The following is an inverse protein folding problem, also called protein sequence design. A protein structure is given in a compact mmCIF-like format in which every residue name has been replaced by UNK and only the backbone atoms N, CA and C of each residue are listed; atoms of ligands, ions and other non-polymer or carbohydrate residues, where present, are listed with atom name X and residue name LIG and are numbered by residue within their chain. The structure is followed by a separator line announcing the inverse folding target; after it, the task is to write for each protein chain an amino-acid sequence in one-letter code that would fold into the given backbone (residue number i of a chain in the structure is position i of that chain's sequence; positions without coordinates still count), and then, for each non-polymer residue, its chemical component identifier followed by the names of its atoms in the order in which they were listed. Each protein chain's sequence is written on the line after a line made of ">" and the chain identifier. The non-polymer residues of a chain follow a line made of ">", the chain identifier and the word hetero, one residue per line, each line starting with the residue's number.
data_IF_256629051704
#
_entry.id   IF_256629051704
#
_cell.length_a   1.000
_cell.length_b   1.000
_cell.length_c   1.000
_cell.angle_alpha   90.00
_cell.angle_beta   90.00
_cell.angle_gamma   90.00
#
_symmetry.space_group_name_H-M   'P 1'
#
loop_
_entity.id
_entity.type
_entity.pdbx_description
1 polymer ?
#
# COMPACT_ATOMS: atom_id res chain seq x y z
N UNK A 1 -25.29 -51.83 -51.41
CA UNK A 1 -24.41 -50.52 -51.16
C UNK A 1 -25.15 -49.05 -50.30
N UNK A 2 -24.90 -49.05 -49.00
CA UNK A 2 -25.40 -47.69 -48.43
C UNK A 2 -25.05 -48.47 -46.76
N UNK A 3 -23.40 -47.91 -46.42
CA UNK A 3 -22.90 -48.15 -45.06
C UNK A 3 -21.86 -47.08 -44.85
N UNK A 4 -21.63 -46.43 -45.63
CA UNK A 4 -20.47 -45.79 -45.55
C UNK A 4 -19.94 -44.08 -45.01
N UNK A 5 -21.60 -43.52 -45.04
CA UNK A 5 -21.73 -42.08 -44.69
C UNK A 5 -22.00 -41.69 -43.65
N UNK A 6 -22.62 -42.43 -42.71
CA UNK A 6 -22.71 -41.89 -41.32
C UNK A 6 -22.21 -41.77 -40.52
N UNK A 7 -20.96 -42.23 -40.63
CA UNK A 7 -19.64 -42.51 -39.54
C UNK A 7 -18.48 -41.41 -39.48
N UNK A 8 -18.67 -40.73 -40.98
CA UNK A 8 -18.15 -39.00 -41.02
C UNK A 8 -18.87 -37.92 -40.88
N UNK A 9 -19.52 -37.84 -40.11
CA UNK A 9 -20.62 -36.83 -39.74
C UNK A 9 -20.53 -36.75 -38.23
N UNK A 10 -20.23 -37.51 -37.29
CA UNK A 10 -20.05 -37.98 -35.70
C UNK A 10 -19.07 -37.86 -35.19
N UNK A 11 -18.32 -37.30 -35.93
CA UNK A 11 -16.18 -36.99 -35.47
C UNK A 11 -16.58 -35.79 -35.17
N UNK A 12 -17.05 -34.81 -36.30
CA UNK A 12 -16.64 -33.25 -36.63
C UNK A 12 -17.70 -32.25 -35.25
N UNK A 13 -18.37 -32.80 -34.66
CA UNK A 13 -19.45 -32.21 -33.53
C UNK A 13 -18.89 -32.56 -32.13
N UNK A 14 -17.08 -33.57 -31.73
CA UNK A 14 -16.67 -33.57 -30.59
C UNK A 14 -15.77 -33.10 -30.59
N UNK A 15 -15.49 -31.80 -31.08
CA UNK A 15 -14.30 -31.03 -31.18
C UNK A 15 -14.54 -29.63 -30.61
N UNK A 16 -15.55 -29.04 -30.40
CA UNK A 16 -16.17 -27.89 -30.59
C UNK A 16 -16.33 -27.20 -28.62
N UNK A 17 -15.71 -27.84 -27.49
CA UNK A 17 -16.16 -27.68 -26.42
C UNK A 17 -15.22 -27.97 -25.56
N UNK A 18 -14.20 -27.51 -25.90
CA UNK A 18 -13.06 -27.38 -24.62
C UNK A 18 -12.47 -25.98 -24.72
N UNK A 19 -12.89 -24.41 -24.36
CA UNK A 19 -12.05 -23.38 -24.26
C UNK A 19 -12.74 -22.38 -23.36
N UNK A 20 -13.48 -22.78 -22.52
CA UNK A 20 -14.36 -21.79 -21.47
C UNK A 20 -13.51 -22.12 -20.20
N UNK A 21 -11.96 -21.62 -20.34
CA UNK A 21 -11.52 -21.68 -19.29
C UNK A 21 -11.35 -20.09 -18.65
N UNK A 22 -12.48 -19.64 -18.55
CA UNK A 22 -12.73 -18.50 -17.41
C UNK A 22 -11.87 -18.37 -16.46
N UNK A 23 -10.54 -17.45 -16.40
CA UNK A 23 -9.47 -17.35 -15.66
C UNK A 23 -10.00 -15.93 -14.93
N UNK A 24 -10.88 -16.43 -13.79
CA UNK A 24 -11.26 -15.81 -12.55
C UNK A 24 -10.28 -15.21 -12.20
N UNK A 25 -9.56 -14.08 -12.29
CA UNK A 25 -8.60 -13.51 -11.62
C UNK A 25 -9.15 -13.37 -9.84
N UNK A 26 -8.41 -13.62 -9.31
CA UNK A 26 -8.77 -13.80 -7.47
C UNK A 26 -9.22 -12.24 -7.79
N UNK A 27 -10.19 -11.76 -7.01
CA UNK A 27 -10.44 -10.55 -6.87
C UNK A 27 -9.84 -10.40 -5.16
N UNK A 28 -8.63 -9.12 -4.89
CA UNK A 28 -8.27 -9.00 -4.16
C UNK A 28 -8.87 -8.76 -2.80
N UNK A 29 -8.98 -9.41 -1.41
CA UNK A 29 -9.70 -8.89 -0.82
C UNK A 29 -9.47 -8.18 0.38
N UNK A 30 -8.25 -7.37 -0.12
CA UNK A 30 -7.27 -6.62 0.53
C UNK A 30 -7.82 -5.46 1.54
N UNK A 31 -7.80 -4.30 2.24
CA UNK A 31 -8.33 -3.10 2.18
C UNK A 31 -8.10 -2.21 1.02
N UNK A 32 -9.28 -1.38 1.04
CA UNK A 32 -8.71 -0.28 -0.40
C UNK A 32 -9.17 1.15 0.61
N UNK A 33 -7.24 1.99 0.28
CA UNK A 33 -7.66 3.27 0.07
C UNK A 33 -8.22 4.39 -1.04
N UNK A 34 -9.17 5.84 -0.66
CA UNK A 34 -8.86 6.19 -1.59
C UNK A 34 -7.83 7.37 -1.58
N UNK A 35 -7.18 7.73 -3.13
CA UNK A 35 -5.75 8.05 -2.72
C UNK A 35 -6.08 9.25 -4.23
N UNK A 36 -5.92 9.68 -4.65
CA UNK A 36 -6.08 11.12 -5.80
C UNK A 36 -7.34 10.84 -6.37
N UNK A 37 -8.06 11.78 -6.44
CA UNK A 37 -9.13 11.93 -7.23
C UNK A 37 -10.46 10.98 -7.54
N UNK A 38 -10.73 10.38 -6.13
CA UNK A 38 -11.10 9.62 -5.77
C UNK A 38 -11.15 8.02 -6.14
N UNK A 39 -9.77 7.75 -6.81
CA UNK A 39 -9.11 6.55 -7.45
C UNK A 39 -8.91 5.16 -5.84
N UNK A 40 -9.64 4.49 -6.16
CA UNK A 40 -9.48 3.29 -4.73
C UNK A 40 -8.33 2.79 -5.73
N UNK A 41 -7.17 2.54 -4.79
CA UNK A 41 -6.23 1.33 -4.64
C UNK A 41 -6.10 0.42 -3.63
N UNK A 42 -6.11 -1.16 -4.00
CA UNK A 42 -6.31 -2.14 -2.91
C UNK A 42 -4.36 -1.72 -2.08
N UNK A 43 -4.28 -1.91 -0.86
CA UNK A 43 -3.42 -2.31 -0.03
C UNK A 43 -2.71 -3.62 -0.08
N UNK A 44 -1.16 -3.59 -0.21
CA UNK A 44 -0.40 -5.04 -0.39
C UNK A 44 -0.83 -5.85 1.21
N UNK A 45 -0.39 -7.12 1.21
CA UNK A 45 -0.60 -7.75 1.84
C UNK A 45 0.99 -7.49 3.21
N UNK A 46 0.86 -7.61 4.59
CA UNK A 46 1.99 -7.39 5.30
C UNK A 46 3.39 -8.14 4.43
N UNK A 47 2.90 -9.83 4.39
CA UNK A 47 4.08 -10.64 3.67
C UNK A 47 4.78 -9.73 2.75
N UNK A 48 3.93 -9.21 2.13
CA UNK A 48 4.64 -8.44 0.39
C UNK A 48 5.69 -7.33 0.89
N UNK A 49 5.93 -7.12 1.75
CA UNK A 49 7.42 -6.42 2.48
C UNK A 49 8.82 -7.25 2.25
N UNK A 50 8.58 -8.39 2.23
CA UNK A 50 9.47 -9.37 2.08
C UNK A 50 10.48 -9.85 3.06
N UNK A 51 10.52 -9.23 4.05
CA UNK A 51 10.92 -9.27 4.96
C UNK A 51 10.50 -9.26 6.80
N UNK A 52 10.58 -9.34 8.04
CA UNK A 52 10.11 -8.92 9.01
C UNK A 52 11.10 -7.45 9.24
N UNK A 53 9.97 -6.58 9.95
CA UNK A 53 10.40 -5.05 10.40
C UNK A 53 10.32 -4.83 11.67
N UNK A 54 11.00 -4.10 12.66
CA UNK A 54 10.48 -3.21 13.83
C UNK A 54 11.45 -2.14 13.63
N UNK A 55 10.92 -1.02 13.62
CA UNK A 55 11.48 0.25 13.70
C UNK A 55 10.65 1.08 14.62
N UNK A 56 11.49 2.18 14.65
CA UNK A 56 11.42 3.13 15.55
C UNK A 56 11.38 4.50 14.96
N UNK A 57 9.90 4.88 14.35
CA UNK A 57 9.98 6.05 13.55
C UNK A 57 9.49 7.60 14.18
N UNK A 58 10.14 9.01 13.77
CA UNK A 58 9.38 10.07 13.72
C UNK A 58 8.81 10.27 12.36
N UNK A 59 7.57 10.54 12.34
CA UNK A 59 6.31 10.62 11.77
C UNK A 59 6.18 12.24 11.44
N UNK A 60 6.13 13.26 10.61
CA UNK A 60 5.72 14.43 10.57
C UNK A 60 4.86 14.88 9.35
N UNK A 61 4.18 15.30 9.42
CA UNK A 61 3.00 15.67 8.27
C UNK A 61 2.28 17.61 8.53
N UNK A 62 2.51 17.67 7.03
CA UNK A 62 2.64 18.79 6.47
C UNK A 62 1.36 19.29 5.36
N UNK A 63 0.45 20.18 6.27
CA UNK A 63 -0.57 20.32 5.01
C UNK A 63 -1.18 21.69 5.32
N UNK A 64 -1.62 22.18 4.32
CA UNK A 64 -2.54 23.19 4.03
C UNK A 64 -3.56 23.55 5.01
N UNK A 65 -3.57 24.48 5.43
CA UNK A 65 -5.01 24.99 6.36
C UNK A 65 -5.46 26.91 6.32
N UNK A 66 -5.89 26.69 4.86
CA UNK A 66 -6.38 27.84 4.71
C UNK A 66 -5.02 28.60 3.98
N UNK A 67 -4.01 29.90 4.60
CA UNK A 67 -2.74 30.41 4.74
C UNK A 67 -1.83 29.63 5.27
N UNK A 68 -2.32 29.52 5.97
CA UNK A 68 -1.48 28.87 7.24
C UNK A 68 -1.04 27.54 7.28
N UNK A 69 0.43 26.82 7.08
CA UNK A 69 0.93 25.37 7.03
C UNK A 69 1.14 24.92 8.22
N UNK A 70 0.06 23.97 8.79
CA UNK A 70 0.01 23.28 9.66
C UNK A 70 1.47 22.16 9.70
N UNK A 71 1.85 21.85 11.04
CA UNK A 71 2.74 20.23 11.12
C UNK A 71 2.40 19.71 12.54
N UNK A 72 2.41 18.44 12.45
CA UNK A 72 2.31 17.76 13.28
C UNK A 72 3.58 16.31 13.19
N UNK A 73 3.77 16.07 14.34
CA UNK A 73 5.10 15.05 14.18
C UNK A 73 4.59 14.02 15.60
N UNK A 74 4.95 12.68 15.11
CA UNK A 74 4.70 11.96 16.19
C UNK A 74 5.27 11.08 16.19
N UNK A 75 5.64 9.95 17.14
CA UNK A 75 6.70 9.17 17.42
C UNK A 75 5.95 7.76 17.35
N UNK A 76 6.57 7.34 16.49
CA UNK A 76 5.82 6.01 16.20
C UNK A 76 6.67 4.27 16.12
N UNK A 77 5.91 3.15 16.73
CA UNK A 77 6.63 2.05 16.35
C UNK A 77 5.33 1.29 15.49
N UNK A 78 6.87 0.59 14.46
CA UNK A 78 6.39 0.17 13.21
C UNK A 78 6.86 -1.70 13.69
N UNK A 79 6.18 -2.28 13.38
CA UNK A 79 5.79 -3.98 13.18
C UNK A 79 5.45 -4.67 12.22
N UNK A 80 6.27 -5.20 11.20
CA UNK A 80 5.90 -6.03 9.92
C UNK A 80 6.17 -7.62 10.25
N UNK A 81 5.40 -8.36 10.51
CA UNK A 81 5.83 -9.74 9.95
C UNK A 81 4.77 -10.10 8.76
N UNK A 82 4.86 -11.46 8.93
CA UNK A 82 4.22 -11.89 7.38
C UNK A 82 2.68 -11.99 7.63
N UNK A 83 2.28 -12.17 8.39
CA UNK A 83 1.06 -11.99 8.61
C UNK A 83 0.34 -10.60 9.32
N UNK A 84 0.87 -10.19 9.62
CA UNK A 84 0.52 -8.74 10.03
C UNK A 84 1.47 -7.18 10.48
N UNK A 85 0.90 -6.13 10.43
CA UNK A 85 1.63 -4.95 10.48
C UNK A 85 0.74 -4.69 11.97
N UNK A 86 1.62 -3.96 12.72
CA UNK A 86 0.99 -2.68 13.72
C UNK A 86 2.13 -1.65 13.68
N UNK A 87 1.37 -0.18 13.68
CA UNK A 87 1.96 1.11 14.04
C UNK A 87 1.62 0.97 15.19
N UNK A 88 1.90 1.51 16.23
CA UNK A 88 1.78 2.03 17.68
C UNK A 88 1.77 3.96 17.57
N UNK A 89 1.63 4.45 17.37
CA UNK A 89 1.71 6.15 17.77
C UNK A 89 1.68 6.83 19.47
N UNK A 90 2.81 7.50 18.85
CA UNK A 90 2.75 8.09 21.16
C UNK A 90 2.54 9.16 21.30
N UNK A 91 2.17 9.75 22.60
CA UNK A 91 2.81 11.68 22.72
C UNK A 91 4.08 11.66 22.85
N UNK A 92 4.44 12.72 23.26
CA UNK A 92 5.58 13.35 23.59
C UNK A 92 6.14 12.59 24.93
N UNK A 93 5.00 12.40 25.65
CA UNK A 93 5.29 11.66 27.28
C UNK A 93 5.24 10.57 27.10
N UNK A 94 5.48 9.77 26.02
CA UNK A 94 5.44 8.24 25.98
C UNK A 94 4.24 7.49 26.25
N UNK A 95 3.49 8.03 26.62
CA UNK A 95 1.87 7.30 26.40
C UNK A 95 0.97 7.19 25.40
N UNK A 96 0.87 5.89 24.74
CA UNK A 96 0.53 5.22 23.32
C UNK A 96 -1.23 5.86 23.17
N UNK A 97 -1.28 6.81 22.01
CA UNK A 97 -2.19 7.23 21.57
C UNK A 97 -3.03 6.56 20.71
N UNK A 98 -2.43 5.87 19.72
CA UNK A 98 -2.63 5.31 18.22
C UNK A 98 -2.00 3.87 18.52
N UNK A 99 -2.87 3.14 18.18
CA UNK A 99 -2.55 1.71 17.58
C UNK A 99 -3.12 1.23 16.54
N UNK A 100 -2.98 0.72 15.41
CA UNK A 100 -2.93 0.28 14.04
C UNK A 100 -2.62 -0.57 13.86
N UNK A 101 -3.56 -2.11 13.63
CA UNK A 101 -3.02 -3.19 13.22
C UNK A 101 -4.33 -3.31 11.85
N UNK A 102 -3.23 -4.15 10.71
CA UNK A 102 -3.57 -4.68 9.45
C UNK A 102 -2.80 -5.90 9.46
N UNK A 103 -4.13 -7.11 9.48
CA UNK A 103 -4.41 -8.70 9.73
C UNK A 103 -5.45 -9.21 8.74
N UNK A 104 -4.71 -10.18 8.04
CA UNK A 104 -6.57 -11.14 7.83
C UNK A 104 -6.97 -10.18 6.98
N UNK A 105 -6.27 -9.15 6.07
CA UNK A 105 -7.25 -8.26 4.67
C UNK A 105 -8.37 -7.51 6.17
N UNK A 106 -7.96 -6.81 6.93
CA UNK A 106 -9.05 -6.13 8.06
C UNK A 106 -7.47 -5.44 8.72
N UNK A 107 -8.37 -4.17 8.96
CA UNK A 107 -7.31 -2.97 9.43
C UNK A 107 -8.44 -2.81 10.86
N UNK A 108 -7.87 -2.79 12.08
CA UNK A 108 -8.49 -2.50 13.10
C UNK A 108 -7.66 -1.24 13.88
N UNK A 109 -7.77 -0.28 14.65
CA UNK A 109 -7.15 0.82 15.28
C UNK A 109 -8.08 0.54 16.65
N UNK A 110 -7.03 1.50 17.91
CA UNK A 110 -7.15 1.51 19.24
C UNK A 110 -6.89 3.05 19.13
N UNK A 111 -7.51 4.30 19.37
CA UNK A 111 -7.59 5.77 19.76
C UNK A 111 -7.70 6.09 20.94
N UNK A 112 -6.88 6.75 21.86
CA UNK A 112 -7.20 6.99 22.87
C UNK A 112 -8.60 7.81 22.94
N UNK A 113 -9.00 8.10 23.71
CA UNK A 113 -10.96 9.09 23.68
C UNK A 113 -9.92 10.55 23.35
N UNK A 114 -10.91 11.29 22.19
CA UNK A 114 -10.81 12.40 22.55
C UNK A 114 -10.32 12.72 20.85
N UNK A 115 -9.61 11.68 20.53
CA UNK A 115 -8.51 12.34 19.45
C UNK A 115 -8.52 11.76 17.94
N UNK A 116 -10.09 10.84 18.19
CA UNK A 116 -10.41 9.49 17.07
C UNK A 116 -11.10 10.35 15.68
N UNK A 117 -11.26 11.96 15.95
CA UNK A 117 -11.75 13.00 14.79
C UNK A 117 -10.69 13.76 14.31
N UNK A 118 -9.25 13.94 14.91
CA UNK A 118 -8.32 14.32 14.84
C UNK A 118 -6.96 13.71 13.43
N UNK A 119 -7.83 12.27 13.84
CA UNK A 119 -6.26 11.58 12.84
C UNK A 119 -6.52 11.34 11.39
N UNK A 120 -5.65 10.85 10.70
CA UNK A 120 -6.55 10.80 9.45
C UNK A 120 -7.15 9.41 9.10
N UNK A 121 -7.48 8.70 8.32
CA UNK A 121 -8.17 7.35 8.11
C UNK A 121 -6.96 6.39 8.28
N UNK A 122 -7.09 5.53 9.11
CA UNK A 122 -6.54 3.79 9.01
C UNK A 122 -6.06 4.24 7.58
N UNK A 123 -6.21 3.44 6.70
CA UNK A 123 -6.43 3.15 5.15
C UNK A 123 -5.41 4.31 4.66
N UNK A 124 -5.37 5.27 5.09
CA UNK A 124 -4.28 6.04 4.12
C UNK A 124 -3.22 6.32 4.89
N UNK A 125 -3.21 6.61 6.48
CA UNK A 125 -1.85 6.03 7.52
C UNK A 125 -1.32 5.01 6.96
N UNK A 126 -1.42 3.76 6.89
CA UNK A 126 -1.24 2.25 5.91
C UNK A 126 -0.40 2.48 4.40
N UNK A 127 -1.43 3.68 3.77
CA UNK A 127 -1.36 3.80 2.24
C UNK A 127 0.31 4.51 2.49
N UNK A 128 0.09 5.68 3.23
CA UNK A 128 1.00 5.92 2.90
C UNK A 128 2.86 5.59 3.58
N UNK A 129 2.59 5.20 4.45
CA UNK A 129 3.70 4.19 4.83
C UNK A 129 4.58 3.01 3.99
N UNK A 130 3.16 2.44 3.75
CA UNK A 130 3.42 1.46 3.05
C UNK A 130 3.99 1.57 1.67
N UNK A 131 3.38 2.58 0.66
CA UNK A 131 4.03 3.00 -0.35
C UNK A 131 5.47 3.26 -0.55
N UNK A 132 6.02 4.21 0.56
CA UNK A 132 7.51 4.48 0.64
C UNK A 132 8.41 3.09 0.84
N UNK A 133 8.23 1.78 1.59
CA UNK A 133 8.57 0.99 1.94
C UNK A 133 8.47 -0.54 1.60
N UNK A 134 7.60 -0.74 0.68
CA UNK A 134 6.94 -1.98 0.26
C UNK A 134 7.68 -1.78 -1.16
N UNK A 135 8.83 -2.74 -2.00
CA UNK A 135 8.89 -3.41 -2.77
C UNK A 135 8.04 -3.01 -4.18
N UNK A 136 8.31 -2.25 -5.33
CA UNK A 136 7.66 -2.16 -6.70
C UNK A 136 6.71 -2.93 -6.73
N UNK A 137 7.11 -4.35 -6.68
CA UNK A 137 6.60 -5.95 -6.96
C UNK A 137 5.07 -6.02 -6.14
N UNK A 138 4.88 -5.23 -5.31
CA UNK A 138 3.69 -5.19 -4.17
C UNK A 138 2.61 -4.81 -5.18
N UNK A 139 3.27 -3.63 -5.66
CA UNK A 139 2.36 -2.55 -5.95
C UNK A 139 1.74 -3.01 -7.29
N UNK A 140 2.18 -3.77 -8.13
CA UNK A 140 2.60 -3.98 -9.37
C UNK A 140 0.54 -3.84 -9.92
N UNK A 141 -0.01 -5.31 -9.04
CA UNK A 141 -1.02 -5.78 -9.49
C UNK A 141 -1.73 -4.38 -8.72
N UNK A 142 -2.23 -3.67 -7.57
CA UNK A 142 -3.28 -2.80 -6.57
C UNK A 142 -3.25 -1.64 -8.05
N UNK A 143 -1.90 -1.01 -8.43
CA UNK A 143 -1.95 0.45 -9.39
C UNK A 143 -2.09 -0.11 -10.79
N UNK A 144 -1.81 -1.50 -11.37
CA UNK A 144 -2.51 -1.77 -12.60
C UNK A 144 -3.66 -1.78 -12.91
N UNK A 145 -4.31 -2.34 -11.57
CA UNK A 145 -5.83 -2.27 -11.42
C UNK A 145 -6.55 -0.95 -11.74
N UNK A 146 -6.22 0.55 -11.46
CA UNK A 146 -6.40 1.65 -11.63
C UNK A 146 -5.68 2.06 -13.09
N UNK A 147 -4.70 1.41 -13.47
CA UNK A 147 -4.06 1.91 -14.40
C UNK A 147 -3.04 3.13 -14.02
N UNK A 148 -2.53 3.06 -13.05
CA UNK A 148 -1.56 3.84 -12.70
C UNK A 148 -0.36 3.52 -12.41
N UNK A 149 0.80 3.98 -12.65
CA UNK A 149 2.31 3.59 -12.44
C UNK A 149 2.95 3.97 -12.01
N UNK A 150 3.85 3.11 -11.32
CA UNK A 150 5.18 3.62 -10.48
C UNK A 150 6.76 3.39 -10.82
N UNK A 151 6.93 4.42 -10.25
CA UNK A 151 8.35 4.64 -11.56
C UNK A 151 9.48 4.67 -9.72
N UNK A 152 10.51 3.64 -9.48
CA UNK A 152 11.49 4.04 -8.94
C UNK A 152 13.06 4.64 -9.35
N UNK A 153 13.34 5.51 -8.77
CA UNK A 153 14.76 5.75 -9.22
C UNK A 153 16.23 5.56 -8.29
N UNK A 154 16.74 6.02 -8.60
CA UNK A 154 18.15 5.61 -7.54
C UNK A 154 17.79 5.72 -6.24
N UNK A 155 17.11 7.11 -5.81
CA UNK A 155 16.64 8.14 -4.01
C UNK A 155 15.48 8.02 -4.54
N UNK A 156 14.83 7.77 -5.31
CA UNK A 156 12.84 8.34 -5.57
C UNK A 156 12.12 7.52 -5.91
N UNK A 157 11.01 7.82 -5.73
CA UNK A 157 10.00 7.03 -6.30
C UNK A 157 8.75 7.60 -6.82
N UNK A 158 8.06 7.93 -8.28
CA UNK A 158 7.21 8.58 -8.10
C UNK A 158 6.09 7.82 -8.72
N UNK A 159 4.67 8.10 -8.60
CA UNK A 159 3.47 7.36 -8.87
C UNK A 159 2.63 8.45 -9.70
N UNK A 160 1.93 7.43 -10.72
CA UNK A 160 1.60 8.73 -11.92
C UNK A 160 -0.07 7.85 -12.20
N UNK A 161 -1.11 8.62 -12.67
CA UNK A 161 -2.21 8.33 -12.43
C UNK A 161 -2.48 7.85 -13.87
N UNK A 162 -3.72 7.30 -14.82
CA UNK A 162 -4.07 6.67 -15.61
C UNK A 162 -3.87 7.83 -16.83
N UNK A 163 -3.63 8.91 -16.33
CA UNK A 163 -3.58 9.82 -17.92
C UNK A 163 -1.65 10.33 -17.56
N UNK A 164 -0.90 9.75 -16.99
CA UNK A 164 0.51 10.45 -16.87
C UNK A 164 0.43 11.40 -16.03
N UNK A 165 -0.31 11.86 -15.07
CA UNK A 165 -0.29 13.02 -14.28
C UNK A 165 0.57 12.16 -13.35
N UNK A 166 1.91 13.18 -12.95
CA UNK A 166 2.73 12.61 -11.39
C UNK A 166 1.43 12.64 -10.20
N UNK A 167 1.07 11.84 -9.20
CA UNK A 167 -0.02 12.30 -7.93
C UNK A 167 0.89 11.83 -6.80
N UNK A 168 1.81 11.29 -6.90
CA UNK A 168 3.00 11.37 -4.92
C UNK A 168 4.42 11.34 -5.99
N UNK A 169 5.18 12.23 -4.80
CA UNK A 169 6.52 12.31 -5.65
C UNK A 169 7.53 11.65 -3.62
N UNK A 170 7.88 10.59 -3.68
CA UNK A 170 8.72 10.17 -2.63
C UNK A 170 10.19 10.41 -2.72
N UNK A 171 11.03 11.20 -1.83
CA UNK A 171 12.22 11.23 -2.06
C UNK A 171 12.60 10.42 -0.82
N UNK A 172 14.40 9.16 -0.71
CA UNK A 172 14.88 9.13 0.06
C UNK A 172 16.22 9.79 0.46
N UNK A 173 16.62 10.06 1.48
CA UNK A 173 18.18 10.28 1.73
C UNK A 173 18.95 9.03 1.39
N UNK A 174 19.03 8.19 1.50
CA UNK A 174 19.39 7.01 0.99
C UNK A 174 19.08 5.98 0.61
N UNK A 175 20.24 5.22 -0.54
CA UNK A 175 19.50 4.03 -0.97
C UNK A 175 18.72 2.90 -0.36
N UNK A 176 19.08 2.61 1.23
CA UNK A 176 18.16 1.86 2.30
C UNK A 176 17.13 2.79 2.69
N UNK A 177 16.29 2.37 1.93
CA UNK A 177 14.88 3.16 2.88
C UNK A 177 14.61 2.91 4.16
N UNK A 178 15.29 2.38 5.12
CA UNK A 178 14.93 2.13 6.51
C UNK A 178 16.47 3.40 6.76
N UNK A 179 17.28 3.94 6.27
CA UNK A 179 18.03 4.33 6.88
C UNK A 179 17.95 6.01 6.34
N UNK A 180 17.41 7.09 7.12
CA UNK A 180 17.93 8.21 7.50
C UNK A 180 15.83 8.81 7.49
N UNK A 181 16.16 9.62 6.50
CA UNK A 181 14.44 10.37 6.02
C UNK A 181 14.11 10.00 4.66
N UNK A 182 12.39 9.99 4.57
CA UNK A 182 11.93 9.45 3.61
C UNK A 182 11.10 10.84 3.40
N UNK A 183 11.04 11.51 2.62
CA UNK A 183 9.90 12.68 1.85
C UNK A 183 8.58 12.05 1.17
N UNK A 184 7.75 12.05 1.53
CA UNK A 184 6.39 12.14 0.71
C UNK A 184 5.65 13.04 0.44
N UNK A 185 5.44 13.10 -0.80
CA UNK A 185 4.77 14.76 -1.47
C UNK A 185 3.43 14.12 -2.06
N UNK A 186 2.31 14.17 -1.76
CA UNK A 186 1.33 14.13 -2.65
C UNK A 186 0.64 15.59 -2.96
N UNK A 187 1.01 15.04 -4.09
CA UNK A 187 0.53 16.24 -4.79
C UNK A 187 -0.83 16.97 -5.49
N UNK A 188 -1.69 16.30 -5.50
CA UNK A 188 -3.20 16.49 -5.64
C UNK A 188 -3.54 16.86 -4.02
N UNK A 189 -3.10 16.30 -3.04
CA UNK A 189 -3.88 16.66 -2.00
C UNK A 189 -3.39 17.86 -1.03
N UNK A 190 -2.04 17.98 -1.84
CA UNK A 190 -1.34 19.13 -1.18
C UNK A 190 -0.81 18.91 0.29
N UNK A 191 -0.38 17.36 0.50
CA UNK A 191 0.41 17.30 1.75
C UNK A 191 1.79 16.31 1.50
N UNK A 192 2.57 16.50 3.07
CA UNK A 192 3.78 16.02 2.93
C UNK A 192 3.84 15.83 4.18
N UNK A 193 4.37 14.24 3.84
CA UNK A 193 5.11 13.33 4.91
C UNK A 193 6.40 13.03 5.03
N UNK A 194 6.68 13.25 6.33
CA UNK A 194 8.28 13.03 6.49
C UNK A 194 8.41 12.01 7.42
N UNK A 195 9.00 10.99 7.43
CA UNK A 195 9.31 9.99 8.03
C UNK A 195 10.67 9.72 8.32
N UNK A 196 11.25 9.73 9.56
CA UNK A 196 12.60 9.58 9.99
C UNK A 196 12.84 8.63 10.36
N UNK A 197 13.62 7.64 10.04
CA UNK A 197 13.84 6.09 11.05
C UNK A 197 15.25 6.65 12.27
N UNK A 198 14.88 6.34 13.29
CA UNK A 198 15.73 6.35 14.42
C UNK A 198 16.31 5.08 14.89
N UNK A 199 15.96 3.91 14.85
CA UNK A 199 16.42 2.43 15.00
C UNK A 199 15.12 1.84 14.24
N UNK A 200 15.89 0.64 13.35
CA UNK A 200 15.06 -0.49 13.09
C UNK A 200 16.06 -1.75 12.94
N UNK A 201 15.49 -2.85 12.95
CA UNK A 201 15.92 -4.02 13.02
C UNK A 201 15.08 -5.18 11.70
N UNK A 202 15.46 -6.11 10.96
CA UNK A 202 15.03 -6.96 10.02
C UNK A 202 15.47 -8.50 10.30
N UNK A 203 14.79 -9.04 9.85
CA UNK A 203 14.30 -10.58 10.21
C UNK A 203 14.26 -10.90 8.58
N UNK A 204 15.13 -12.06 8.59
CA UNK A 204 14.10 -12.84 7.33
C UNK A 204 12.56 -13.51 7.63
N UNK A 205 11.58 -13.28 6.63
CA UNK A 205 10.72 -14.05 6.89
C UNK A 205 10.60 -15.69 7.17
N UNK A 206 10.31 -16.06 8.61
CA UNK A 206 9.90 -17.57 8.53
C UNK A 206 8.76 -18.51 7.92
#
# INVERSE_FOLDING_TARGET
>A
MKRTTLAKTLCSIMLGVVLSACSSTPQSTTPTVVVAKQTQVNLPIPASLGYSLTASQLIEAQWQNGEQTRSEQLPVQLQVSQDKLVLAGFSSWGTRILSLTYQNDSISTDVMSGLGGVLPQPEQVLFNLMITLWPSSAWEAPLNKVRWQMIDGSNSRAIFDSVGEKVIDIHYSNKDRLVGEITFNHLIDNYTVKIKTLQFSTAPTR
#
